data_IF_544073382803
#
_entry.id   IF_544073382803
#
_cell.length_a   1.000
_cell.length_b   1.000
_cell.length_c   1.000
_cell.angle_alpha   90.00
_cell.angle_beta   90.00
_cell.angle_gamma   90.00
#
_symmetry.space_group_name_H-M   'P 1'
#
loop_
_entity.id
_entity.type
_entity.pdbx_description
1 polymer ?
#
# COMPACT_ATOMS: atom_id res chain seq x y z
N UNK A 1 40.01 9.18 -25.03
CA UNK A 1 39.57 10.16 -23.65
C UNK A 1 38.06 9.40 -23.42
N UNK A 2 37.91 8.52 -22.17
CA UNK A 2 37.06 7.76 -22.01
C UNK A 2 35.27 8.63 -21.63
N UNK A 3 34.80 8.14 -22.42
CA UNK A 3 33.32 8.43 -22.07
C UNK A 3 32.78 7.68 -21.51
N UNK A 4 32.13 7.73 -20.07
CA UNK A 4 31.73 7.50 -19.08
C UNK A 4 29.86 6.69 -19.20
N UNK A 5 30.03 5.65 -19.36
CA UNK A 5 28.62 5.30 -19.90
C UNK A 5 27.98 5.15 -18.33
N UNK A 6 26.92 5.96 -18.60
CA UNK A 6 25.85 5.25 -17.33
C UNK A 6 25.65 4.04 -17.27
N UNK A 7 26.04 3.48 -16.10
CA UNK A 7 25.52 2.23 -15.42
C UNK A 7 24.10 2.08 -15.14
N UNK A 8 23.32 1.51 -16.65
CA UNK A 8 21.83 1.43 -15.48
C UNK A 8 22.48 0.22 -14.65
N UNK A 9 21.80 1.32 -13.60
CA UNK A 9 21.05 0.10 -12.19
C UNK A 9 20.12 -0.42 -13.01
N UNK A 10 21.14 -1.95 -12.52
CA UNK A 10 20.06 -3.48 -12.87
C UNK A 10 20.06 -4.19 -12.03
N UNK A 11 19.36 -3.31 -10.67
CA UNK A 11 18.71 -2.95 -9.62
C UNK A 11 17.08 -3.62 -10.11
N UNK A 12 16.48 -4.81 -9.76
CA UNK A 12 15.63 -4.89 -9.74
C UNK A 12 14.30 -4.08 -9.48
N UNK A 13 13.89 -3.72 -9.94
CA UNK A 13 12.64 -2.70 -10.01
C UNK A 13 11.71 -3.54 -9.14
N UNK A 14 10.98 -2.85 -8.06
CA UNK A 14 9.95 -3.39 -7.15
C UNK A 14 8.62 -3.11 -8.39
N UNK A 15 7.77 -4.64 -7.98
CA UNK A 15 6.44 -4.41 -9.01
C UNK A 15 5.68 -3.46 -8.23
N UNK A 16 4.53 -2.96 -8.37
CA UNK A 16 3.90 -2.03 -7.70
C UNK A 16 2.88 -2.41 -8.20
N UNK A 17 1.66 -2.58 -7.26
CA UNK A 17 0.18 -3.09 -7.44
C UNK A 17 -0.64 -1.75 -6.99
N UNK A 18 -1.26 -1.20 -7.12
CA UNK A 18 -2.33 -0.27 -6.87
C UNK A 18 -4.07 -0.68 -6.59
N UNK A 19 -4.23 -0.76 -5.61
CA UNK A 19 -5.65 -1.29 -4.79
C UNK A 19 -6.35 0.15 -4.74
N UNK A 20 -7.47 0.43 -5.42
CA UNK A 20 -8.51 1.61 -5.00
C UNK A 20 -9.89 1.45 -5.01
N UNK A 21 -10.33 1.83 -4.09
CA UNK A 21 -11.93 0.75 -3.51
C UNK A 21 -12.58 2.08 -3.38
N UNK A 22 -13.80 2.17 -4.24
CA UNK A 22 -14.91 3.10 -4.29
C UNK A 22 -15.93 2.78 -2.46
N UNK A 23 -15.99 4.20 -2.30
CA UNK A 23 -17.14 4.22 -1.36
C UNK A 23 -16.58 3.28 0.06
N UNK A 24 -15.60 2.72 0.14
CA UNK A 24 -15.16 2.64 1.32
C UNK A 24 -14.96 3.22 2.33
N UNK A 25 -15.38 2.96 3.55
CA UNK A 25 -14.85 4.33 4.63
C UNK A 25 -14.16 3.09 5.70
N UNK A 26 -13.67 4.03 6.46
CA UNK A 26 -12.10 3.33 7.28
C UNK A 26 -13.31 2.18 8.59
N UNK A 27 -13.92 2.96 9.12
CA UNK A 27 -14.49 2.64 10.03
C UNK A 27 -15.09 1.38 9.90
N UNK A 28 -15.10 1.04 8.39
CA UNK A 28 -15.50 -0.53 8.22
C UNK A 28 -14.86 -1.65 7.82
N UNK A 29 -13.63 -1.18 8.27
CA UNK A 29 -12.14 -1.82 8.55
C UNK A 29 -12.13 -2.82 9.93
N UNK A 30 -11.43 -3.97 9.81
CA UNK A 30 -11.32 -4.22 11.33
C UNK A 30 -9.95 -3.83 11.58
N UNK A 31 -8.79 -3.72 11.13
CA UNK A 31 -7.83 -3.04 11.20
C UNK A 31 -8.01 -2.01 11.83
N UNK A 32 -8.67 -1.16 11.50
CA UNK A 32 -9.62 0.45 12.44
C UNK A 32 -10.52 0.42 13.44
N UNK A 33 -10.71 -1.10 13.74
CA UNK A 33 -11.75 -0.94 15.21
C UNK A 33 -12.95 -1.81 14.66
N UNK A 34 -13.13 -1.92 13.68
CA UNK A 34 -14.70 -2.55 12.94
C UNK A 34 -15.18 -4.12 13.44
N UNK A 35 -16.15 -3.80 14.13
CA UNK A 35 -16.53 -5.42 14.95
C UNK A 35 -16.36 -6.28 14.17
N UNK A 36 -16.78 -6.17 13.20
CA UNK A 36 -17.53 -7.50 12.51
C UNK A 36 -16.23 -7.75 11.66
N UNK A 37 -15.60 -8.76 10.91
CA UNK A 37 -14.79 -9.41 10.51
C UNK A 37 -15.13 -9.18 8.55
N UNK A 38 -15.28 -8.15 8.60
CA UNK A 38 -15.57 -7.90 6.87
C UNK A 38 -14.41 -7.60 6.09
N UNK A 39 -12.60 -7.59 6.65
CA UNK A 39 -11.67 -7.15 5.90
C UNK A 39 -10.64 -7.79 6.00
N UNK A 40 -10.24 -9.16 6.40
CA UNK A 40 -9.27 -10.75 7.22
C UNK A 40 -8.14 -10.19 5.96
N UNK A 41 -8.33 -10.02 4.62
CA UNK A 41 -7.32 -10.05 4.01
C UNK A 41 -6.49 -8.60 4.16
N UNK A 42 -6.99 -7.54 4.22
CA UNK A 42 -7.08 -5.92 4.63
C UNK A 42 -6.17 -5.65 5.67
N UNK A 43 -6.64 -6.55 6.73
CA UNK A 43 -6.38 -6.26 7.87
C UNK A 43 -4.75 -7.22 8.10
N UNK A 44 -5.26 -8.33 7.45
CA UNK A 44 -3.26 -8.87 7.26
C UNK A 44 -2.21 -8.04 6.80
N UNK A 45 -2.52 -7.57 5.39
CA UNK A 45 -1.92 -6.51 4.79
C UNK A 45 -1.47 -5.04 5.43
N UNK A 46 -2.20 -4.51 6.48
CA UNK A 46 -2.43 -3.57 7.37
C UNK A 46 -1.23 -3.90 8.60
N UNK A 47 -1.46 -5.15 8.90
CA UNK A 47 -0.14 -5.67 9.88
C UNK A 47 1.27 -6.07 9.71
N UNK A 48 1.26 -6.22 8.44
CA UNK A 48 2.86 -6.55 7.57
C UNK A 48 3.28 -5.45 7.14
N UNK A 49 2.08 -4.50 6.88
CA UNK A 49 3.17 -2.88 6.43
C UNK A 49 2.58 -1.62 7.47
N UNK A 50 2.81 -0.55 6.39
CA UNK A 50 1.93 0.85 6.98
C UNK A 50 0.94 0.94 6.42
N UNK A 51 0.24 1.65 7.90
CA UNK A 51 -1.10 2.09 7.78
C UNK A 51 -0.83 3.94 7.97
N UNK A 52 -1.84 4.30 7.23
CA UNK A 52 -2.08 5.84 7.61
C UNK A 52 -3.39 6.25 7.81
N UNK A 53 -3.53 5.87 9.60
CA UNK A 53 -4.86 6.02 9.88
C UNK A 53 -5.63 7.56 9.63
N UNK A 54 -5.04 8.63 9.05
CA UNK A 54 -5.45 10.39 8.58
C UNK A 54 -4.78 9.95 7.15
N UNK A 55 -5.78 9.34 6.19
CA UNK A 55 -5.80 9.37 4.82
C UNK A 55 -7.13 10.14 4.52
N UNK A 56 -7.06 11.46 3.33
CA UNK A 56 -8.00 12.42 3.66
C UNK A 56 -8.21 12.47 1.71
N UNK A 57 -9.44 12.49 0.87
CA UNK A 57 -9.71 12.57 -0.45
C UNK A 57 -10.45 13.88 -0.59
N UNK A 58 -10.06 15.21 -1.26
CA UNK A 58 -11.03 16.57 -1.42
C UNK A 58 -12.23 15.36 -2.44
#
# INVERSE_FOLDING_TARGET
MLGTACTQDSSPRPNILLISIDSLRADHLGSYGYARNTSPNIDALASEGARFVTAIAP
#
